data_IF_850494164867
#
_entry.id   IF_850494164867
#
_cell.length_a   1.000
_cell.length_b   1.000
_cell.length_c   1.000
_cell.angle_alpha   90.00
_cell.angle_beta   90.00
_cell.angle_gamma   90.00
#
_symmetry.space_group_name_H-M   'P 1'
#
loop_
_entity.id
_entity.type
_entity.pdbx_description
1 polymer ?
#
# COMPACT_ATOMS: atom_id res chain seq x y z
N UNK A 1 -39.02 15.19 13.57
CA UNK A 1 -38.39 14.51 13.27
C UNK A 1 -37.67 14.78 12.41
N UNK A 2 -36.32 14.64 12.82
CA UNK A 2 -34.93 15.32 11.68
C UNK A 2 -35.20 14.54 10.59
N UNK A 3 -34.85 15.14 9.42
CA UNK A 3 -35.43 14.34 7.86
C UNK A 3 -34.30 13.90 7.18
N UNK A 4 -33.29 12.77 7.77
CA UNK A 4 -32.57 11.82 7.03
C UNK A 4 -32.02 12.21 5.77
N UNK A 5 -30.98 13.23 5.49
CA UNK A 5 -30.82 13.31 4.29
C UNK A 5 -29.63 12.74 3.98
N UNK A 6 -29.83 11.89 2.58
CA UNK A 6 -29.57 10.70 1.94
C UNK A 6 -27.94 11.08 1.34
N UNK A 7 -27.67 12.58 1.43
CA UNK A 7 -26.87 12.91 0.91
C UNK A 7 -25.91 13.58 1.38
N UNK A 8 -26.26 14.74 2.41
CA UNK A 8 -25.36 15.84 3.03
C UNK A 8 -25.26 14.78 4.61
N UNK A 9 -24.14 14.98 5.16
CA UNK A 9 -24.05 15.01 6.86
C UNK A 9 -24.44 16.06 7.49
N UNK A 10 -24.30 16.18 9.04
CA UNK A 10 -25.11 17.66 10.01
C UNK A 10 -24.35 18.52 9.03
N UNK A 11 -23.20 18.54 8.72
CA UNK A 11 -22.38 19.96 8.18
C UNK A 11 -22.20 20.21 6.89
N UNK A 12 -23.70 20.15 6.53
CA UNK A 12 -23.95 20.64 5.13
C UNK A 12 -23.46 19.59 4.10
N UNK A 13 -22.49 18.80 4.55
CA UNK A 13 -21.33 18.16 3.38
C UNK A 13 -21.50 16.91 2.60
N UNK A 14 -21.46 16.28 1.75
CA UNK A 14 -21.35 15.17 0.96
C UNK A 14 -21.07 14.15 1.98
N UNK A 15 -21.76 13.03 2.43
CA UNK A 15 -21.55 11.55 3.09
C UNK A 15 -20.30 11.20 2.56
N UNK A 16 -19.30 10.35 3.59
CA UNK A 16 -18.06 9.70 3.06
C UNK A 16 -18.48 8.44 2.10
N UNK A 17 -19.73 7.89 2.12
CA UNK A 17 -20.15 7.58 0.54
C UNK A 17 -19.74 7.89 -0.77
N UNK A 18 -20.63 8.60 -0.71
CA UNK A 18 -20.67 9.40 -1.85
C UNK A 18 -19.03 10.31 -2.10
N UNK A 19 -19.00 11.12 -1.27
CA UNK A 19 -17.29 10.86 -1.87
C UNK A 19 -16.30 10.44 -1.81
N UNK A 20 -16.04 8.98 -1.66
CA UNK A 20 -16.13 7.81 -2.03
C UNK A 20 -15.92 7.64 -3.53
N UNK A 21 -17.57 7.26 -3.69
CA UNK A 21 -17.98 7.31 -5.22
C UNK A 21 -17.11 8.13 -6.25
N UNK A 22 -17.44 9.52 -5.72
CA UNK A 22 -16.45 10.10 -6.52
C UNK A 22 -14.82 10.42 -6.81
N UNK A 23 -14.45 9.60 -5.42
CA UNK A 23 -12.99 9.51 -6.13
C UNK A 23 -12.67 8.25 -6.68
N UNK A 24 -13.41 6.97 -6.56
CA UNK A 24 -13.42 5.99 -7.75
C UNK A 24 -13.48 6.14 -8.98
N UNK A 25 -14.67 7.21 -9.17
CA UNK A 25 -14.65 7.52 -10.14
C UNK A 25 -13.86 8.67 -11.52
N UNK A 26 -13.53 9.40 -10.52
CA UNK A 26 -12.86 10.38 -10.68
C UNK A 26 -11.03 10.00 -10.96
N UNK A 27 -10.63 9.08 -10.19
CA UNK A 27 -9.50 7.74 -10.37
C UNK A 27 -9.52 7.47 -11.52
N UNK A 28 -10.33 6.55 -12.07
CA UNK A 28 -10.92 5.85 -12.94
C UNK A 28 -10.11 6.39 -14.06
N UNK A 29 -10.92 7.74 -14.54
CA UNK A 29 -10.94 8.38 -15.75
C UNK A 29 -9.61 9.08 -15.28
N UNK A 30 -9.33 9.70 -14.46
CA UNK A 30 -7.65 10.11 -14.38
C UNK A 30 -6.69 9.34 -14.81
N UNK A 31 -6.54 8.16 -14.15
CA UNK A 31 -5.63 7.38 -14.25
C UNK A 31 -5.90 6.66 -15.88
N UNK A 32 -6.97 6.87 -16.41
CA UNK A 32 -7.22 6.26 -18.24
C UNK A 32 -6.87 7.29 -19.09
N UNK A 33 -6.97 8.47 -18.45
CA UNK A 33 -6.43 9.65 -19.71
C UNK A 33 -5.02 9.53 -19.26
N UNK A 34 -4.46 9.72 -18.40
CA UNK A 34 -3.05 9.53 -18.20
C UNK A 34 -2.27 8.34 -18.75
N UNK A 35 -2.96 7.26 -18.71
CA UNK A 35 -2.52 5.84 -19.54
C UNK A 35 -2.74 5.92 -20.76
N UNK A 36 -3.16 6.48 -21.67
CA UNK A 36 -4.36 6.82 -23.05
C UNK A 36 -2.65 7.80 -23.98
N UNK A 37 -2.67 8.68 -22.66
CA UNK A 37 -1.55 9.79 -23.23
C UNK A 37 -0.16 9.29 -23.43
N UNK A 38 -0.04 8.26 -22.32
CA UNK A 38 1.69 7.34 -22.12
C UNK A 38 1.90 6.76 -23.20
N UNK A 39 0.47 5.83 -23.57
CA UNK A 39 0.69 4.80 -24.60
C UNK A 39 0.67 5.49 -26.12
N UNK A 40 -0.09 7.05 -26.50
CA UNK A 40 0.39 7.85 -27.67
C UNK A 40 1.61 7.79 -27.41
N UNK A 41 2.87 8.16 -26.39
CA UNK A 41 3.57 8.95 -26.22
C UNK A 41 4.80 7.77 -26.84
N UNK A 42 4.46 6.76 -25.98
CA UNK A 42 5.48 5.76 -26.20
C UNK A 42 5.46 4.87 -27.87
N UNK A 43 4.25 5.30 -28.60
CA UNK A 43 4.17 5.09 -29.81
C UNK A 43 5.03 5.79 -30.35
N UNK A 44 4.98 6.95 -30.37
CA UNK A 44 5.49 7.92 -30.93
C UNK A 44 6.88 8.32 -30.91
N UNK A 45 7.39 7.75 -29.57
CA UNK A 45 8.79 8.35 -29.52
C UNK A 45 9.36 6.91 -29.60
N UNK A 46 9.27 5.50 -29.08
CA UNK A 46 9.86 4.87 -29.39
C UNK A 46 9.47 3.58 -30.25
N UNK A 47 8.42 3.81 -31.26
CA UNK A 47 8.53 3.51 -32.56
C UNK A 47 8.30 2.00 -32.80
N UNK A 48 7.45 0.86 -31.15
CA UNK A 48 7.65 0.15 -30.83
C UNK A 48 6.81 -0.61 -30.43
N UNK A 49 6.25 -1.82 -30.08
CA UNK A 49 5.18 -2.08 -29.43
C UNK A 49 4.57 -1.41 -27.74
N UNK A 50 3.95 -0.77 -27.51
CA UNK A 50 3.25 -0.11 -26.43
C UNK A 50 3.10 -1.38 -25.34
N UNK A 51 3.03 -2.51 -25.64
CA UNK A 51 2.63 -3.64 -24.41
C UNK A 51 3.91 -4.40 -24.20
N UNK A 52 4.99 -4.01 -24.97
CA UNK A 52 6.64 -4.95 -24.77
C UNK A 52 7.02 -3.62 -24.25
N UNK A 53 7.03 -2.02 -24.20
CA UNK A 53 7.44 -1.11 -22.74
C UNK A 53 7.12 -1.50 -21.93
N UNK A 54 5.13 -1.69 -21.47
CA UNK A 54 4.44 -1.52 -20.12
C UNK A 54 5.04 -3.20 -19.32
N UNK A 55 5.51 -4.17 -20.41
CA UNK A 55 5.91 -5.73 -19.89
C UNK A 55 7.23 -5.47 -19.17
N UNK A 56 8.26 -4.02 -19.53
CA UNK A 56 9.24 -4.14 -19.16
C UNK A 56 10.00 -3.62 -17.61
N UNK A 57 10.78 -3.36 -16.88
CA UNK A 57 10.95 -2.67 -15.55
C UNK A 57 11.03 -1.15 -15.81
N UNK A 58 11.16 -0.52 -16.64
CA UNK A 58 10.89 0.75 -17.39
C UNK A 58 8.99 1.08 -16.96
N UNK A 59 8.74 0.28 -18.01
CA UNK A 59 6.76 0.42 -17.67
C UNK A 59 6.87 -0.01 -16.67
N UNK A 60 7.04 -0.92 -15.66
CA UNK A 60 6.40 -1.08 -14.47
C UNK A 60 6.83 0.14 -13.32
N UNK A 61 8.00 0.93 -13.50
CA UNK A 61 8.22 2.57 -12.29
C UNK A 61 6.97 3.38 -13.66
N UNK A 62 6.88 3.29 -14.53
CA UNK A 62 6.00 4.50 -15.10
C UNK A 62 4.25 4.36 -14.78
N UNK A 63 3.77 2.91 -14.48
CA UNK A 63 2.76 2.73 -14.63
C UNK A 63 2.33 2.71 -12.64
N UNK A 64 3.65 2.83 -11.88
CA UNK A 64 3.72 3.24 -10.45
C UNK A 64 3.26 4.43 -10.25
N UNK A 65 4.08 5.48 -11.50
CA UNK A 65 3.84 6.88 -11.22
C UNK A 65 2.49 7.22 -11.85
N UNK A 66 2.14 6.31 -12.19
CA UNK A 66 0.53 6.71 -12.77
C UNK A 66 -0.42 7.11 -12.02
N UNK A 67 -0.27 5.40 -11.46
CA UNK A 67 -0.93 4.72 -9.88
C UNK A 67 -0.97 6.30 -8.84
N UNK A 68 0.39 6.80 -8.44
CA UNK A 68 0.81 7.41 -7.36
C UNK A 68 0.31 8.85 -7.57
N UNK A 69 0.38 9.59 -9.44
CA UNK A 69 -0.12 10.70 -9.71
C UNK A 69 -1.20 11.11 -9.89
N UNK A 70 -2.13 9.98 -10.14
CA UNK A 70 -3.56 10.03 -10.47
C UNK A 70 -4.53 9.92 -9.03
N UNK A 71 -3.87 8.90 -8.28
CA UNK A 71 -4.30 9.43 -6.78
C UNK A 71 -3.95 10.25 -6.20
N UNK A 72 -2.48 10.73 -6.08
CA UNK A 72 -2.84 12.39 -5.70
C UNK A 72 -3.19 13.11 -6.07
N UNK A 73 -3.86 13.40 -7.60
CA UNK A 73 -4.21 14.58 -7.79
C UNK A 73 -6.08 14.47 -7.68
N UNK A 74 -6.27 13.18 -7.63
CA UNK A 74 -8.24 13.05 -7.28
C UNK A 74 -7.95 13.26 -5.70
N UNK A 75 -6.81 12.27 -4.78
CA UNK A 75 -7.21 12.73 -3.49
C UNK A 75 -6.96 13.78 -3.24
N UNK A 76 -6.18 14.90 -3.28
CA UNK A 76 -5.98 16.33 -2.97
C UNK A 76 -7.24 16.97 -3.92
N UNK A 77 -7.92 16.55 -4.87
CA UNK A 77 -8.85 17.37 -5.75
C UNK A 77 -9.94 17.55 -4.19
N UNK A 78 -10.63 15.93 -4.23
CA UNK A 78 -11.76 15.41 -3.31
C UNK A 78 -11.44 15.90 -1.69
N UNK A 79 -10.34 16.17 -1.40
CA UNK A 79 -10.00 16.84 -0.08
C UNK A 79 -10.25 18.11 -0.15
N UNK A 80 -10.13 19.17 -1.29
CA UNK A 80 -9.69 20.20 -1.23
C UNK A 80 -11.40 21.05 -1.81
N UNK A 81 -12.02 20.17 -2.51
CA UNK A 81 -13.23 20.09 -3.12
C UNK A 81 -14.22 19.87 -1.98
N UNK A 82 -14.17 18.70 -1.54
CA UNK A 82 -15.35 18.12 -0.74
C UNK A 82 -15.24 17.85 0.61
N UNK A 83 -13.81 18.66 1.33
CA UNK A 83 -14.20 18.36 2.64
C UNK A 83 -13.31 19.95 3.00
N UNK A 84 -12.44 20.93 2.22
CA UNK A 84 -12.10 21.99 2.83
C UNK A 84 -10.43 21.61 3.04
N UNK A 85 -9.89 20.68 2.64
CA UNK A 85 -8.76 20.23 3.35
C UNK A 85 -7.87 20.64 2.42
N UNK A 86 -5.67 21.08 3.05
CA UNK A 86 -4.81 20.98 2.12
C UNK A 86 -4.70 19.74 1.94
N UNK A 87 -3.94 19.98 0.73
CA UNK A 87 -3.18 18.56 0.17
C UNK A 87 -2.02 18.03 1.05
N UNK A 88 -1.67 18.74 2.70
CA UNK A 88 -0.89 17.74 3.50
C UNK A 88 -1.49 17.00 4.33
N UNK A 89 -3.18 17.12 4.35
CA UNK A 89 -4.23 16.18 5.06
C UNK A 89 -4.16 14.72 4.17
N UNK A 90 -3.64 14.49 3.44
CA UNK A 90 -3.66 13.30 1.97
C UNK A 90 -2.30 12.39 3.44
N UNK A 91 -1.83 12.91 4.04
CA UNK A 91 -0.66 12.19 5.29
C UNK A 91 1.01 12.18 4.51
N UNK A 92 1.29 12.77 3.37
CA UNK A 92 2.45 12.91 3.20
C UNK A 92 2.94 13.90 3.75
N UNK A 93 2.68 14.60 4.67
CA UNK A 93 3.60 15.98 5.51
C UNK A 93 4.22 16.03 5.82
N UNK A 94 5.59 16.98 5.63
CA UNK A 94 7.10 16.03 6.05
C UNK A 94 7.03 16.94 7.58
N UNK A 95 6.03 16.12 8.61
CA UNK A 95 6.19 16.62 9.86
C UNK A 95 7.07 16.35 10.66
N UNK A 96 7.06 16.98 11.99
CA UNK A 96 7.97 16.60 12.89
C UNK A 96 7.78 15.11 13.41
N UNK A 97 8.91 13.90 12.46
CA UNK A 97 9.09 12.78 12.83
C UNK A 97 8.74 12.23 11.64
N UNK A 98 8.59 12.28 10.76
CA UNK A 98 7.91 11.98 9.02
C UNK A 98 9.24 10.59 9.23
N UNK A 99 10.60 11.32 9.13
CA UNK A 99 11.63 10.17 9.12
C UNK A 99 11.48 9.12 10.39
N UNK A 100 11.03 9.45 11.29
CA UNK A 100 11.49 8.10 12.39
C UNK A 100 9.72 6.97 11.87
N UNK A 101 8.62 8.03 11.23
CA UNK A 101 7.63 7.19 10.89
C UNK A 101 8.14 6.00 9.88
N UNK A 102 8.90 6.77 8.90
CA UNK A 102 8.99 6.15 7.41
C UNK A 102 10.29 4.87 8.01
N UNK A 103 11.45 5.18 9.18
CA UNK A 103 12.17 4.42 9.49
C UNK A 103 11.52 3.38 10.71
N UNK A 104 10.39 3.43 11.64
CA UNK A 104 9.79 2.50 11.74
C UNK A 104 9.23 1.38 11.48
N UNK A 105 8.47 2.25 10.34
CA UNK A 105 7.61 1.12 9.26
C UNK A 105 8.78 0.59 8.62
N UNK A 106 9.56 0.86 7.98
CA UNK A 106 10.57 0.04 7.61
C UNK A 106 11.23 -1.48 8.10
N UNK A 107 11.36 -1.00 9.55
CA UNK A 107 11.82 -2.23 10.18
C UNK A 107 10.45 -3.19 10.87
N UNK A 108 9.63 -2.78 10.90
CA UNK A 108 8.15 -3.61 11.22
C UNK A 108 8.13 -4.18 10.04
N UNK A 109 8.22 -3.94 8.95
CA UNK A 109 7.84 -4.26 7.33
C UNK A 109 8.66 -5.10 7.21
N UNK A 110 10.38 -5.39 7.35
CA UNK A 110 11.34 -6.16 7.12
C UNK A 110 11.35 -6.98 8.35
N UNK A 111 11.16 -6.89 9.41
CA UNK A 111 10.76 -7.99 10.71
C UNK A 111 10.14 -8.72 10.29
N UNK A 112 9.08 -8.49 9.91
CA UNK A 112 7.79 -9.28 9.61
C UNK A 112 7.70 -10.32 8.71
N UNK A 113 8.23 -10.09 7.64
CA UNK A 113 8.75 -11.19 6.45
C UNK A 113 9.70 -11.49 6.60
N UNK A 114 10.69 -11.08 7.16
CA UNK A 114 11.78 -12.13 7.88
C UNK A 114 11.43 -13.27 8.93
N UNK A 115 10.10 -12.77 9.72
CA UNK A 115 9.69 -14.00 10.47
C UNK A 115 8.79 -14.96 9.77
N UNK A 116 7.93 -14.52 8.63
CA UNK A 116 7.32 -15.45 7.84
C UNK A 116 8.50 -16.40 7.34
N UNK A 117 9.34 -15.67 6.73
CA UNK A 117 10.52 -16.62 6.10
C UNK A 117 11.04 -17.51 7.13
N UNK A 118 11.20 -17.44 8.53
CA UNK A 118 11.51 -18.40 9.78
C UNK A 118 10.86 -19.41 10.05
N UNK A 119 9.24 -18.80 9.75
CA UNK A 119 8.24 -19.88 10.25
C UNK A 119 8.15 -20.92 8.76
N UNK A 120 8.35 -20.18 7.99
CA UNK A 120 9.24 -21.19 6.76
C UNK A 120 9.93 -22.10 6.68
N UNK A 121 11.28 -21.74 6.81
CA UNK A 121 12.13 -22.59 7.95
C UNK A 121 11.66 -23.84 8.28
N UNK A 122 11.11 -23.08 9.51
CA UNK A 122 10.68 -24.18 11.11
C UNK A 122 9.55 -25.20 10.41
N UNK A 123 8.74 -24.78 9.33
CA UNK A 123 7.99 -25.69 8.79
C UNK A 123 8.83 -26.61 7.54
N UNK A 124 10.44 -26.27 7.35
CA UNK A 124 11.04 -27.06 6.38
C UNK A 124 10.31 -27.11 4.59
N UNK A 125 9.79 -25.92 4.95
CA UNK A 125 9.12 -25.87 3.84
C UNK A 125 10.29 -24.27 2.54
N UNK A 126 11.01 -23.64 3.66
CA UNK A 126 11.87 -22.76 2.72
C UNK A 126 13.41 -22.77 2.97
N UNK A 127 14.15 -23.06 2.12
CA UNK A 127 15.25 -23.60 2.11
C UNK A 127 16.03 -22.11 2.25
N UNK A 128 17.22 -21.61 2.49
CA UNK A 128 18.15 -20.59 2.16
C UNK A 128 19.43 -20.37 1.97
N UNK A 129 19.94 -20.18 0.47
CA UNK A 129 21.75 -19.83 0.51
C UNK A 129 21.84 -18.52 -0.30
N UNK A 130 23.25 -18.67 -0.16
CA UNK A 130 23.64 -17.55 -0.92
C UNK A 130 23.80 -17.56 -2.23
N UNK A 131 22.95 -16.32 -3.20
CA UNK A 131 23.06 -16.39 -4.25
C UNK A 131 24.16 -16.82 -5.40
N UNK A 132 24.99 -17.88 -5.30
CA UNK A 132 26.40 -18.05 -6.12
C UNK A 132 26.02 -17.48 -7.75
N UNK A 133 24.95 -17.47 -7.91
CA UNK A 133 24.78 -18.08 -9.46
C UNK A 133 24.76 -16.14 -9.83
N UNK A 134 24.80 -15.01 -9.15
CA UNK A 134 24.92 -14.05 -9.51
C UNK A 134 26.12 -13.41 -9.11
N UNK A 135 26.87 -12.26 -9.82
CA UNK A 135 27.87 -11.54 -9.10
C UNK A 135 27.41 -10.36 -8.27
N UNK A 136 28.15 -10.70 -7.29
CA UNK A 136 28.18 -9.42 -6.31
C UNK A 136 27.78 -7.91 -6.84
N UNK A 137 28.32 -7.51 -8.14
CA UNK A 137 27.44 -6.97 -8.79
C UNK A 137 26.23 -6.79 -9.13
N UNK A 138 25.89 -7.70 -9.63
CA UNK A 138 24.40 -7.70 -9.76
C UNK A 138 23.36 -7.62 -8.57
N UNK A 139 23.79 -8.68 -7.60
CA UNK A 139 23.14 -8.10 -6.64
C UNK A 139 23.37 -7.03 -6.08
N UNK A 140 24.39 -5.98 -6.31
CA UNK A 140 24.65 -5.12 -5.43
C UNK A 140 23.35 -4.04 -6.51
N UNK A 141 23.46 -4.10 -7.85
CA UNK A 141 22.16 -3.60 -8.35
C UNK A 141 20.94 -3.58 -8.29
N UNK A 142 21.09 -4.83 -7.95
CA UNK A 142 19.24 -5.40 -8.11
C UNK A 142 18.25 -4.67 -6.58
N UNK A 143 19.50 -4.85 -5.21
CA UNK A 143 19.37 -3.97 -4.75
C UNK A 143 19.52 -2.63 -4.49
N UNK A 144 20.47 -1.87 -5.21
CA UNK A 144 20.21 -0.24 -5.26
C UNK A 144 18.43 0.03 -6.50
N UNK A 145 18.83 -0.80 -7.61
CA UNK A 145 17.80 -0.51 -8.26
C UNK A 145 15.90 -1.04 -8.03
N UNK A 146 16.34 -1.75 -7.42
CA UNK A 146 14.84 -2.36 -6.37
C UNK A 146 14.21 -1.33 -5.56
N UNK A 147 15.05 -0.92 -4.40
CA UNK A 147 14.94 -0.14 -3.05
C UNK A 147 13.59 1.23 -3.75
N UNK A 148 14.18 1.88 -4.94
CA UNK A 148 13.35 2.92 -4.90
C UNK A 148 12.27 3.01 -5.75
N UNK A 149 12.14 1.44 -6.85
CA UNK A 149 11.12 1.12 -7.06
C UNK A 149 10.11 0.23 -6.24
N UNK A 150 10.35 -0.48 -5.39
CA UNK A 150 8.98 -0.75 -4.35
C UNK A 150 8.82 0.43 -3.61
N UNK A 151 9.67 1.47 -3.07
CA UNK A 151 9.09 3.05 -2.46
C UNK A 151 8.06 3.50 -3.76
N UNK A 152 8.41 3.71 -4.88
CA UNK A 152 7.58 4.00 -5.72
C UNK A 152 6.15 3.13 -5.74
N UNK A 153 6.50 2.01 -6.12
CA UNK A 153 5.26 1.13 -6.04
C UNK A 153 4.34 1.26 -4.90
N UNK A 154 4.55 1.03 -3.71
CA UNK A 154 4.10 1.03 -2.56
C UNK A 154 3.34 2.79 -2.11
N UNK A 155 4.04 3.64 -2.35
CA UNK A 155 3.64 5.37 -2.59
C UNK A 155 2.11 5.13 -3.38
N UNK A 156 2.06 4.92 -4.38
CA UNK A 156 1.52 4.65 -5.31
C UNK A 156 -0.17 3.86 -4.57
N UNK A 157 0.22 2.83 -4.05
CA UNK A 157 -1.08 1.90 -3.48
C UNK A 157 -1.60 2.34 -2.22
N UNK A 158 -0.29 2.78 -1.33
CA UNK A 158 -0.76 3.75 -0.44
C UNK A 158 -1.42 4.99 -0.37
N UNK A 159 -1.14 5.53 -1.68
CA UNK A 159 -2.11 6.79 -1.53
C UNK A 159 -3.60 6.47 -2.14
N UNK A 160 -3.76 5.89 -3.10
CA UNK A 160 -4.74 5.00 -3.42
C UNK A 160 -5.99 4.30 -2.70
N UNK A 161 -5.45 3.72 -1.21
CA UNK A 161 -5.82 3.29 -0.39
C UNK A 161 -6.47 3.58 0.91
N UNK A 162 -4.95 4.44 1.38
CA UNK A 162 -4.61 4.69 2.85
C UNK A 162 -4.54 6.47 2.40
N UNK A 163 -4.43 7.19 1.63
CA UNK A 163 -4.87 8.77 1.21
C UNK A 163 -6.45 8.71 1.15
N UNK A 164 -7.16 9.73 0.42
CA UNK A 164 -8.11 10.14 0.58
C UNK A 164 -9.07 9.05 0.85
N UNK A 165 -9.27 8.01 0.33
CA UNK A 165 -10.72 6.87 0.33
C UNK A 165 -10.45 6.33 2.29
N UNK A 166 -9.80 5.89 2.77
CA UNK A 166 -9.60 5.85 4.21
C UNK A 166 -10.17 6.71 5.36
N UNK A 167 -9.69 8.24 4.97
CA UNK A 167 -9.11 9.18 5.33
C UNK A 167 -10.75 9.30 5.96
N UNK A 168 -11.60 10.11 4.45
CA UNK A 168 -12.83 10.53 4.45
C UNK A 168 -13.57 9.98 5.50
N UNK A 169 -13.42 8.41 5.63
CA UNK A 169 -14.61 7.39 6.72
C UNK A 169 -13.77 8.00 7.84
N UNK A 170 -12.77 7.70 8.15
CA UNK A 170 -12.01 8.16 9.56
C UNK A 170 -12.82 9.65 10.03
N UNK A 171 -12.14 10.63 9.03
CA UNK A 171 -12.72 11.77 9.55
C UNK A 171 -14.72 11.64 9.60
N UNK A 172 -15.15 10.66 9.73
CA UNK A 172 -16.58 10.61 9.75
C UNK A 172 -17.24 9.62 10.75
N UNK A 173 -15.85 9.67 11.52
CA UNK A 173 -16.30 8.20 12.38
C UNK A 173 -16.63 6.81 11.97
N UNK A 174 -16.55 6.05 10.82
CA UNK A 174 -16.90 5.29 9.87
C UNK A 174 -15.86 4.43 9.90
N UNK A 175 -14.70 4.50 10.77
CA UNK A 175 -13.12 3.67 10.72
C UNK A 175 -13.29 2.39 9.93
N UNK A 176 -14.09 1.70 10.59
CA UNK A 176 -14.12 0.10 10.43
C UNK A 176 -14.41 0.25 9.17
N UNK A 177 -15.32 0.86 8.70
CA UNK A 177 -16.16 0.74 7.08
C UNK A 177 -15.02 1.21 6.26
N UNK A 178 -14.45 2.43 6.22
CA UNK A 178 -13.14 2.53 5.83
C UNK A 178 -12.02 1.19 5.85
N UNK A 179 -11.55 1.11 6.49
CA UNK A 179 -10.76 -0.11 6.55
C UNK A 179 -10.97 -1.44 5.86
N UNK A 180 -12.91 -1.97 5.83
CA UNK A 180 -13.43 -3.10 5.11
C UNK A 180 -13.04 -2.17 3.49
N UNK A 181 -13.66 -0.85 2.95
CA UNK A 181 -13.79 -0.62 1.66
C UNK A 181 -12.29 0.08 0.99
N UNK A 182 -11.69 -0.24 2.18
CA UNK A 182 -10.01 0.03 1.02
C UNK A 182 -9.42 -1.39 1.28
N UNK A 183 -9.19 -1.99 1.99
CA UNK A 183 -8.71 -3.53 1.96
C UNK A 183 -9.17 -4.46 1.30
N UNK A 184 -10.01 -4.61 0.86
CA UNK A 184 -10.87 -5.57 0.15
C UNK A 184 -10.92 -5.27 -1.09
N UNK A 185 -11.13 -4.45 -1.52
CA UNK A 185 -10.16 -3.68 -3.02
C UNK A 185 -8.81 -3.76 -3.25
N UNK A 186 -8.02 -3.52 -2.19
CA UNK A 186 -6.73 -4.25 -2.52
C UNK A 186 -6.40 -5.13 -2.55
N UNK A 187 -7.19 -5.88 -1.95
CA UNK A 187 -7.00 -7.70 -2.38
C UNK A 187 -7.49 -8.10 -3.24
N UNK A 188 -8.76 -7.31 -3.72
CA UNK A 188 -9.44 -7.63 -5.28
C UNK A 188 -8.64 -7.04 -6.09
N UNK A 189 -7.82 -5.81 -6.35
CA UNK A 189 -6.85 -5.78 -7.29
C UNK A 189 -5.30 -6.74 -7.45
N UNK A 190 -4.84 -7.37 -6.32
CA UNK A 190 -4.13 -8.25 -6.64
C UNK A 190 -4.47 -10.07 -7.34
N UNK A 191 -5.51 -10.41 -6.96
CA UNK A 191 -6.37 -11.09 -7.61
C UNK A 191 -6.10 -11.23 -9.52
N UNK A 192 -5.61 -10.34 -9.88
CA UNK A 192 -4.93 -10.22 -11.30
C UNK A 192 -3.41 -10.64 -11.56
N UNK A 193 -3.07 -10.84 -10.44
CA UNK A 193 -1.69 -11.07 -10.52
C UNK A 193 -0.81 -12.71 -10.80
N UNK A 194 -0.13 -12.98 -11.70
CA UNK A 194 0.67 -14.08 -11.90
C UNK A 194 0.30 -15.50 -10.63
N UNK A 195 0.06 -16.62 -11.04
CA UNK A 195 0.34 -17.62 -10.01
C UNK A 195 -0.38 -16.86 -8.75
N UNK A 196 -2.00 -16.71 -8.44
CA UNK A 196 -2.58 -16.80 -7.44
C UNK A 196 -3.37 -17.81 -7.12
N UNK A 197 -3.53 -17.72 -6.14
CA UNK A 197 -4.12 -18.86 -4.89
C UNK A 197 -5.21 -17.90 -4.90
N UNK A 198 -6.52 -17.97 -5.20
CA UNK A 198 -7.60 -17.24 -4.77
C UNK A 198 -8.54 -16.96 -3.67
N UNK A 199 -8.33 -17.83 -2.84
CA UNK A 199 -8.88 -18.05 -1.56
C UNK A 199 -7.66 -17.50 -0.66
N UNK A 200 -6.90 -17.68 -0.76
CA UNK A 200 -5.81 -18.00 0.58
C UNK A 200 -4.81 -16.21 0.19
N UNK A 201 -4.16 -16.06 -0.97
CA UNK A 201 -4.52 -14.72 -1.37
C UNK A 201 -4.82 -13.60 -1.27
N UNK A 202 -6.28 -13.43 -1.37
CA UNK A 202 -7.21 -12.50 -1.13
C UNK A 202 -7.30 -12.40 0.15
N UNK A 203 -7.36 -13.64 1.38
CA UNK A 203 -7.48 -13.24 2.55
C UNK A 203 -6.58 -12.43 3.36
N UNK A 204 -5.18 -13.05 2.52
CA UNK A 204 -3.93 -12.29 3.23
C UNK A 204 -3.43 -10.83 2.86
N UNK A 205 -4.01 -10.99 1.29
CA UNK A 205 -3.72 -9.38 1.07
C UNK A 205 -4.89 -8.60 1.60
N UNK A 206 -5.93 -8.98 2.14
CA UNK A 206 -7.15 -8.43 2.47
C UNK A 206 -6.49 -7.90 4.19
N UNK A 207 -5.56 -8.72 4.58
CA UNK A 207 -5.23 -8.51 6.62
C UNK A 207 -4.38 -7.62 5.48
N UNK A 208 -3.19 -7.55 5.09
CA UNK A 208 -2.37 -6.71 4.60
C UNK A 208 -2.88 -5.18 4.32
N UNK A 209 -3.77 -5.53 3.93
CA UNK A 209 -4.64 -3.83 3.85
C UNK A 209 -5.14 -3.37 5.31
N UNK A 210 -5.41 -4.08 5.94
CA UNK A 210 -5.58 -3.97 7.32
C UNK A 210 -4.57 -3.55 8.34
N UNK A 211 -3.40 -4.65 7.66
CA UNK A 211 -2.48 -3.84 8.56
C UNK A 211 -1.70 -2.29 8.82
N UNK A 212 -1.75 -2.19 6.59
CA UNK A 212 -1.67 -0.62 6.82
C UNK A 212 -2.38 0.69 7.12
N UNK A 213 -3.79 -0.10 6.73
CA UNK A 213 -4.82 1.18 7.61
C UNK A 213 -4.64 0.69 8.61
N UNK A 214 -4.50 -0.03 10.01
CA UNK A 214 -3.82 0.37 11.14
C UNK A 214 -2.77 0.94 11.16
N UNK A 215 -1.64 0.70 10.59
CA UNK A 215 -0.01 1.90 10.81
C UNK A 215 -0.32 3.24 10.46
N UNK A 216 -1.34 3.45 9.44
CA UNK A 216 -2.05 4.31 8.77
C UNK A 216 -2.58 5.58 10.51
N UNK A 217 -3.50 4.85 10.82
CA UNK A 217 -4.69 4.94 12.46
C UNK A 217 -3.82 5.23 13.22
N UNK A 218 -2.52 4.64 13.42
CA UNK A 218 -1.68 5.23 14.34
C UNK A 218 -0.50 5.90 14.32
N UNK A 219 -0.35 6.78 13.33
CA UNK A 219 0.27 7.91 13.03
C UNK A 219 -0.50 9.11 12.21
N UNK A 220 -1.33 8.77 11.45
CA UNK A 220 -2.34 9.77 11.04
C UNK A 220 -1.26 10.12 9.53
N UNK A 221 -0.32 9.85 9.21
CA UNK A 221 0.57 9.76 8.59
C UNK A 221 1.03 8.63 7.54
N UNK A 222 1.38 8.92 6.16
CA UNK A 222 1.26 7.44 5.08
C UNK A 222 2.92 7.03 5.42
N UNK A 223 3.74 7.80 6.01
CA UNK A 223 5.20 7.83 5.90
C UNK A 223 5.44 6.25 7.05
N UNK A 224 4.22 5.84 7.60
CA UNK A 224 4.52 4.46 8.98
C UNK A 224 4.10 3.27 7.89
N UNK A 225 3.01 3.55 7.20
CA UNK A 225 2.41 2.51 6.61
C UNK A 225 3.09 1.66 4.72
N UNK A 226 3.85 2.95 4.33
CA UNK A 226 4.89 3.45 3.63
C UNK A 226 5.93 2.45 4.17
N UNK A 227 6.78 2.83 4.82
CA UNK A 227 8.08 2.25 5.67
C UNK A 227 7.68 0.44 5.61
N UNK A 228 6.80 0.15 6.08
CA UNK A 228 6.11 -0.65 6.09
C UNK A 228 6.23 -1.79 5.06
N UNK A 229 5.23 -1.20 3.87
CA UNK A 229 5.14 -1.97 2.61
C UNK A 229 5.91 -1.79 1.92
N UNK A 230 6.92 -1.01 1.75
CA UNK A 230 8.27 -1.26 0.71
C UNK A 230 9.43 -1.78 1.64
N UNK A 231 9.28 -1.87 2.91
CA UNK A 231 10.47 -3.03 3.21
C UNK A 231 10.20 -4.25 3.45
N UNK A 232 8.61 -4.23 3.46
CA UNK A 232 7.81 -5.89 3.22
C UNK A 232 8.36 -6.54 1.72
N UNK A 233 8.04 -5.62 0.39
CA UNK A 233 8.38 -5.94 -0.45
C UNK A 233 10.13 -6.23 -1.00
N UNK A 234 10.89 -5.44 -0.92
CA UNK A 234 11.91 -4.98 -1.32
C UNK A 234 12.87 -6.16 -0.42
N UNK A 235 12.71 -6.83 0.49
CA UNK A 235 13.14 -7.74 1.60
C UNK A 235 12.50 -8.94 0.70
N UNK A 236 11.53 -9.13 0.96
CA UNK A 236 10.97 -10.38 0.07
C UNK A 236 11.59 -10.54 -0.93
N UNK A 237 11.51 -9.79 -1.80
CA UNK A 237 11.71 -9.97 -3.29
C UNK A 237 13.35 -9.72 -3.69
N UNK A 238 14.57 -8.92 -3.11
CA UNK A 238 15.46 -8.33 -3.10
C UNK A 238 16.71 -8.86 -2.39
N UNK A 239 15.83 -9.12 -1.20
CA UNK A 239 17.38 -9.78 -0.44
C UNK A 239 16.84 -11.57 -0.27
N UNK A 240 15.56 -11.57 0.05
CA UNK A 240 15.55 -13.22 0.78
C UNK A 240 14.68 -14.15 -1.36
N UNK A 241 14.80 -13.42 -2.33
CA UNK A 241 14.25 -13.91 -3.55
C UNK A 241 13.13 -14.21 -3.14
N UNK A 242 12.28 -14.38 -2.73
CA UNK A 242 10.93 -15.07 -2.68
C UNK A 242 10.15 -13.85 -3.94
N UNK A 243 8.94 -14.67 -4.47
CA UNK A 243 8.16 -14.19 -5.27
C UNK A 243 7.21 -12.67 -4.24
N UNK A 244 6.97 -11.35 -5.03
CA UNK A 244 6.31 -10.75 -4.12
C UNK A 244 5.03 -10.94 -5.17
N UNK A 245 4.26 -11.02 -4.60
CA UNK A 245 2.52 -11.05 -5.41
C UNK A 245 2.59 -11.94 -6.25
N UNK A 246 3.25 -12.48 -6.53
CA UNK A 246 3.05 -13.51 -7.99
C UNK A 246 4.67 -13.25 -8.96
N UNK A 247 5.47 -12.16 -8.49
CA UNK A 247 6.09 -11.69 -9.65
C UNK A 247 7.63 -11.94 -8.88
N UNK A 248 8.38 -12.10 -10.07
CA UNK A 248 9.82 -12.33 -9.50
C UNK A 248 10.07 -11.96 -10.47
N UNK A 249 10.19 -11.23 -11.36
CA UNK A 249 11.09 -10.41 -12.56
C UNK A 249 11.62 -9.21 -11.91
N UNK A 250 11.45 -8.60 -11.02
CA UNK A 250 11.38 -6.96 -10.30
C UNK A 250 12.92 -7.36 -9.52
N UNK A 251 12.91 -8.57 -9.02
CA UNK A 251 14.26 -8.80 -8.14
C UNK A 251 15.18 -9.66 -9.17
N UNK A 252 16.25 -9.45 -10.27
CA UNK A 252 16.41 -11.16 -10.64
C UNK A 252 17.79 -11.55 -10.62
N UNK A 253 18.42 -10.62 -9.59
CA UNK A 253 19.59 -10.99 -9.07
C UNK A 253 19.66 -10.67 -7.46
N UNK A 254 18.67 -11.23 -6.77
CA UNK A 254 18.36 -11.37 -5.23
C UNK A 254 19.81 -12.19 -4.20
N UNK A 255 19.91 -11.49 -3.09
CA UNK A 255 20.86 -11.61 -2.33
C UNK A 255 20.93 -13.09 -2.04
N UNK A 256 19.15 -13.73 -1.72
CA UNK A 256 19.77 -14.80 -1.43
C UNK A 256 19.01 -15.43 -2.57
N UNK A 257 18.98 -16.96 -2.69
CA UNK A 257 18.41 -18.17 -3.29
C UNK A 257 17.07 -18.69 -2.15
N UNK A 258 15.57 -18.78 -2.77
CA UNK A 258 15.16 -19.53 -1.57
C UNK A 258 14.81 -21.11 -3.02
N UNK A 259 14.85 -21.93 -1.97
CA UNK A 259 14.39 -23.59 -2.44
C UNK A 259 12.70 -23.41 -1.58
N UNK A 260 12.01 -23.81 -2.28
CA UNK A 260 10.96 -23.98 -1.90
C UNK A 260 10.01 -25.41 -1.91
N UNK A 261 10.45 -26.08 -1.12
CA UNK A 261 10.21 -27.79 -0.84
C UNK A 261 8.32 -27.94 0.12
N UNK A 262 8.38 -26.60 -0.07
CA UNK A 262 6.96 -27.27 1.17
C UNK A 262 6.01 -26.76 0.28
N UNK A 263 4.70 -27.35 0.91
CA UNK A 263 2.75 -27.58 0.82
C UNK A 263 2.65 -26.23 -0.07
N UNK A 264 2.28 -25.53 -0.68
CA UNK A 264 2.04 -24.65 -1.22
C UNK A 264 0.51 -23.91 -0.11
N UNK A 265 0.15 -24.21 0.19
CA UNK A 265 -0.92 -23.66 1.33
C UNK A 265 -0.15 -23.23 2.77
N UNK A 266 0.99 -23.94 3.03
CA UNK A 266 2.10 -23.22 3.94
C UNK A 266 3.32 -21.79 3.04
N UNK A 267 3.96 -22.55 2.36
CA UNK A 267 4.71 -21.43 1.89
C UNK A 267 4.54 -20.11 0.86
N UNK A 268 2.81 -20.48 0.15
CA UNK A 268 2.23 -19.60 -1.35
C UNK A 268 3.01 -20.69 -2.04
N UNK A 269 3.91 -20.91 -2.60
CA UNK A 269 4.37 -21.67 -3.76
C UNK A 269 4.92 -20.52 -4.72
N UNK A 270 4.04 -20.69 -5.80
CA UNK A 270 4.36 -19.64 -7.43
C UNK A 270 4.07 -18.36 -6.83
N UNK A 271 3.21 -18.32 -5.96
CA UNK A 271 2.73 -16.66 -5.94
C UNK A 271 3.65 -16.12 -5.03
N UNK A 272 4.49 -16.72 -3.74
CA UNK A 272 5.09 -16.64 -2.62
C UNK A 272 4.86 -16.36 -1.36
N UNK A 273 5.15 -15.89 -0.40
CA UNK A 273 4.58 -16.45 1.34
C UNK A 273 3.11 -15.45 1.29
N UNK A 274 2.67 -14.46 0.67
CA UNK A 274 1.16 -14.01 0.42
C UNK A 274 0.61 -14.70 0.07
N UNK A 275 0.96 -15.93 -0.70
CA UNK A 275 -0.14 -17.08 -0.57
C UNK A 275 0.06 -18.06 0.01
N UNK A 276 0.38 -17.63 1.36
CA UNK A 276 -0.04 -19.06 2.44
C UNK A 276 0.33 -18.33 3.67
N UNK A 277 0.23 -19.63 4.95
CA UNK A 277 -0.10 -19.51 5.99
C UNK A 277 0.49 -18.90 6.97
N UNK A 278 2.02 -18.96 6.98
CA UNK A 278 2.90 -18.10 7.18
C UNK A 278 2.85 -16.84 7.41
N UNK A 279 2.70 -16.50 6.15
CA UNK A 279 1.83 -14.91 6.24
C UNK A 279 0.92 -14.68 6.75
N UNK A 280 -0.67 -15.19 6.79
CA UNK A 280 -0.99 -15.03 7.56
C UNK A 280 -0.77 -15.04 9.08
N UNK A 281 -0.31 -16.19 9.51
CA UNK A 281 0.41 -15.74 11.11
C UNK A 281 0.92 -14.60 11.41
N UNK A 282 2.20 -14.49 10.33
CA UNK A 282 3.21 -12.96 10.36
C UNK A 282 2.05 -11.78 10.15
N UNK A 283 1.03 -11.61 9.74
CA UNK A 283 0.37 -10.72 9.21
C UNK A 283 -0.52 -10.33 10.98
N UNK A 284 -1.18 -11.41 11.46
CA UNK A 284 -2.06 -11.61 12.54
C UNK A 284 -1.29 -11.06 13.76
N UNK A 285 0.34 -11.32 13.91
CA UNK A 285 0.43 -10.72 14.84
C UNK A 285 1.59 -9.18 14.12
N UNK A 286 1.55 -9.39 13.51
CA UNK A 286 2.20 -7.81 13.27
C UNK A 286 1.15 -6.74 13.04
N UNK A 287 -0.39 -6.89 12.88
CA UNK A 287 -1.19 -6.45 13.02
C UNK A 287 -1.57 -5.97 14.66
N UNK A 288 -1.78 -6.88 15.00
CA UNK A 288 -1.38 -6.89 17.33
C UNK A 288 -0.76 -6.09 17.61
N UNK A 289 0.90 -6.11 16.93
CA UNK A 289 1.63 -5.03 17.28
C UNK A 289 1.60 -3.55 17.10
N UNK A 290 1.02 -3.60 15.92
CA UNK A 290 0.89 -2.10 15.15
C UNK A 290 -0.34 -1.48 15.80
N UNK A 291 -1.40 -2.15 16.45
CA UNK A 291 -2.44 -1.71 17.14
C UNK A 291 -2.18 -1.65 18.68
N UNK A 292 -1.40 -2.64 18.83
CA UNK A 292 -1.14 -2.39 20.65
C UNK A 292 -0.25 -1.80 21.04
N UNK A 293 0.70 -1.12 20.10
CA UNK A 293 2.47 -0.62 20.90
C UNK A 293 1.99 1.41 21.20
N UNK A 294 1.82 1.70 21.62
CA UNK A 294 1.64 2.68 22.70
C UNK A 294 2.47 3.94 21.75
N UNK A 295 3.94 3.94 21.51
CA UNK A 295 5.21 4.68 20.85
C UNK A 295 5.01 4.88 19.15
N UNK A 296 3.77 4.75 18.95
CA UNK A 296 3.31 4.66 17.60
C UNK A 296 2.39 6.02 17.88
N UNK A 297 2.45 7.15 17.56
CA UNK A 297 1.21 8.17 17.94
C UNK A 297 0.89 9.08 16.93
N UNK A 298 0.14 9.88 16.42
CA UNK A 298 0.32 10.93 15.63
C UNK A 298 0.94 12.77 15.98
N UNK A 299 1.41 13.24 15.14
CA UNK A 299 2.14 14.09 15.69
C UNK A 299 1.34 15.27 16.07
N UNK A 300 1.32 16.02 16.58
CA UNK A 300 -0.41 17.16 16.67
C UNK A 300 -0.50 17.94 15.58
N UNK A 301 0.40 17.99 14.26
CA UNK A 301 0.15 18.83 13.18
C UNK A 301 -0.77 17.87 12.31
N UNK A 302 -0.22 16.35 12.76
CA UNK A 302 -0.78 15.04 11.48
C UNK A 302 -2.85 15.21 12.51
N UNK A 303 -2.49 15.49 13.88
CA UNK A 303 -3.93 15.43 14.54
C UNK A 303 -4.88 16.91 14.00
N UNK A 304 -4.66 17.76 13.70
CA UNK A 304 -5.12 19.00 13.33
C UNK A 304 -5.36 18.91 11.90
N UNK A 305 -4.55 18.11 10.70
CA UNK A 305 -5.40 17.67 9.40
C UNK A 305 -6.23 16.51 9.04
N UNK A 306 -6.31 15.81 10.59
CA UNK A 306 -6.91 14.36 10.26
C UNK A 306 -8.04 14.42 11.03
N UNK A 307 -8.03 15.97 12.02
CA UNK A 307 -9.69 16.37 13.24
C UNK A 307 -11.49 15.60 12.82
N UNK A 308 -11.51 14.86 13.55
CA UNK A 308 -13.16 14.37 13.10
C UNK A 308 -14.20 15.80 12.95
N UNK A 309 -14.86 15.79 12.02
CA UNK A 309 -15.46 16.46 11.36
C UNK A 309 -16.98 17.38 12.43
N UNK A 310 -17.09 16.49 13.36
CA UNK A 310 -17.70 16.63 14.48
C UNK A 310 -17.28 17.81 15.25
N UNK A 311 -15.76 17.82 15.50
CA UNK A 311 -15.18 18.30 16.46
C UNK A 311 -15.23 19.51 15.93
N UNK A 312 -14.84 20.20 14.48
CA UNK A 312 -14.44 21.43 14.16
C UNK A 312 -16.18 22.12 14.10
N UNK A 313 -16.89 21.56 13.93
CA UNK A 313 -18.33 22.41 14.64
C UNK A 313 -18.50 22.76 15.76
N UNK A 314 -18.61 21.95 16.74
CA UNK A 314 -18.33 22.27 18.13
C UNK A 314 -17.66 23.56 18.70
N UNK A 315 -15.90 23.23 17.85
CA UNK A 315 -15.37 24.80 18.32
C UNK A 315 -15.73 25.86 17.81
N UNK A 316 -16.78 25.98 16.44
CA UNK A 316 -17.02 27.20 15.69
C UNK A 316 -18.13 27.67 16.38
N UNK A 317 -19.40 26.71 17.02
CA UNK A 317 -20.59 27.25 17.59
C UNK A 317 -19.81 27.86 19.12
N UNK A 318 -19.30 27.47 19.51
CA UNK A 318 -18.84 28.17 21.16
C UNK A 318 -17.33 28.81 21.09
N UNK A 319 -17.23 29.80 20.37
CA UNK A 319 -16.69 30.79 20.08
C UNK A 319 -17.26 32.07 19.94
#
# INVERSE_FOLDING_TARGET
METHNLFLNKAGRLRSGWRLGIFVVAFAVVAKLIEMALTVIVRLVLKGSAEGFLSSSAGFIVQALVLFAAAAIVGWGCGALLEDLPARALGWANHRGWLRDLGLGSIIGAVSVLFAALLGIAGRGLHFSLNAAATPSAIGKTLLFTAPLFVLAASGEEMLFRGYPLQTFTRARLTWLGIFLTSFPFAAAHLANPNVVRGVTFANTALAGVWLAAAYLRTRSLWLPLGIHWAWNWMMGAVLGLPVSGITRLAPASLLRVQDTGPAWLTGGAYGPEGGAICTIALLIAIVLVWRTSWLKPSEEMLKFTADEIREQKSEVGG
#
